data_IF_115805569239
#
_entry.id   IF_115805569239
#
_cell.length_a   1.000
_cell.length_b   1.000
_cell.length_c   1.000
_cell.angle_alpha   90.00
_cell.angle_beta   90.00
_cell.angle_gamma   90.00
#
_symmetry.space_group_name_H-M   'P 1'
#
loop_
_entity.id
_entity.type
_entity.pdbx_description
1 polymer ?
#
# COMPACT_ATOMS: atom_id res chain seq x y z
N UNK A 1 -8.42 17.11 -4.16
CA UNK A 1 -9.90 16.54 -4.62
C UNK A 1 -9.47 14.98 -4.41
N UNK A 2 -10.50 14.46 -3.68
CA UNK A 2 -11.68 12.96 -3.51
C UNK A 2 -11.73 12.30 -4.91
N UNK A 3 -10.50 11.64 -5.56
CA UNK A 3 -11.49 11.14 -6.63
C UNK A 3 -12.21 9.31 -6.27
N UNK A 4 -11.37 8.73 -5.56
CA UNK A 4 -11.67 7.35 -5.10
C UNK A 4 -12.02 7.59 -3.46
N UNK A 5 -12.73 7.04 -2.95
CA UNK A 5 -13.91 6.26 -3.76
C UNK A 5 -15.61 7.00 -3.96
N UNK A 6 -15.92 7.41 -5.03
CA UNK A 6 -16.87 8.12 -5.56
C UNK A 6 -18.20 8.53 -4.40
N UNK A 7 -18.14 8.26 -3.55
CA UNK A 7 -19.28 8.42 -2.64
C UNK A 7 -18.85 9.07 -1.63
N UNK A 8 -17.31 9.29 -1.63
CA UNK A 8 -16.42 10.36 -0.45
C UNK A 8 -16.54 9.79 1.01
N UNK A 9 -16.76 8.90 1.10
CA UNK A 9 -16.69 7.95 2.78
C UNK A 9 -15.09 7.03 2.53
N UNK A 10 -14.13 7.40 3.04
CA UNK A 10 -12.99 6.65 3.28
C UNK A 10 -13.41 4.65 3.32
N UNK A 11 -13.38 3.77 3.25
CA UNK A 11 -13.43 2.66 3.30
C UNK A 11 -12.31 1.71 3.85
N UNK A 12 -11.99 1.82 5.42
CA UNK A 12 -11.19 1.05 6.00
C UNK A 12 -11.00 -0.50 5.84
N UNK A 13 -12.54 -0.97 5.52
CA UNK A 13 -12.66 -2.63 5.51
C UNK A 13 -12.57 -2.78 3.83
N UNK A 14 -12.27 -3.67 3.98
CA UNK A 14 -12.06 -4.27 2.79
C UNK A 14 -13.12 -5.78 1.62
N UNK A 15 -14.25 -5.79 3.25
CA UNK A 15 -14.61 -6.74 3.34
C UNK A 15 -16.13 -6.80 1.85
N UNK A 16 -15.87 -7.82 1.39
CA UNK A 16 -16.76 -7.99 -0.09
C UNK A 16 -15.90 -7.58 -1.76
N UNK A 17 -15.31 -6.97 -1.59
CA UNK A 17 -14.65 -5.84 -2.61
C UNK A 17 -13.89 -7.24 -2.62
N UNK A 18 -13.54 -8.42 -2.30
CA UNK A 18 -12.20 -9.17 -2.55
C UNK A 18 -12.67 -10.62 -2.98
N UNK A 19 -14.07 -10.37 -3.90
CA UNK A 19 -14.37 -12.14 -4.49
C UNK A 19 -13.87 -11.61 -5.94
N UNK A 20 -13.83 -10.65 -6.23
CA UNK A 20 -13.18 -10.42 -7.39
C UNK A 20 -11.71 -10.70 -8.52
N UNK A 21 -11.10 -10.77 -7.53
CA UNK A 21 -9.54 -11.07 -7.68
C UNK A 21 -8.36 -10.10 -7.39
N UNK A 22 -8.91 -8.40 -7.23
CA UNK A 22 -8.42 -7.82 -6.95
C UNK A 22 -8.07 -6.71 -5.72
N UNK A 23 -7.33 -6.02 -5.78
CA UNK A 23 -6.95 -5.68 -4.38
C UNK A 23 -7.06 -3.75 -4.87
N UNK A 24 -8.41 -3.41 -4.46
CA UNK A 24 -8.43 -1.84 -5.03
C UNK A 24 -7.91 -0.95 -4.31
N UNK A 25 -7.63 0.75 -3.94
CA UNK A 25 -7.18 1.50 -3.26
C UNK A 25 -7.93 1.44 -2.41
N UNK A 26 -7.98 2.24 -1.04
CA UNK A 26 -8.57 2.61 -0.07
C UNK A 26 -9.13 4.24 -0.28
N UNK A 27 -8.02 5.16 -1.03
CA UNK A 27 -8.61 6.22 -1.46
C UNK A 27 -7.51 6.84 -2.82
N UNK A 28 -7.81 7.28 -3.32
CA UNK A 28 -7.41 8.20 -4.86
C UNK A 28 -7.44 9.26 -4.23
N UNK A 29 -6.58 10.26 -4.13
CA UNK A 29 -6.81 11.73 -3.98
C UNK A 29 -5.65 12.19 -5.17
N UNK A 30 -6.21 13.14 -5.71
CA UNK A 30 -5.56 14.04 -7.38
C UNK A 30 -5.85 15.53 -6.76
N UNK A 31 -4.75 16.69 -7.81
CA UNK A 31 -5.26 17.71 -8.08
C UNK A 31 -5.35 17.35 -9.73
N UNK A 32 -5.73 18.82 -10.19
CA UNK A 32 -5.43 18.64 -11.42
C UNK A 32 -4.07 18.65 -12.19
N UNK A 33 -3.14 17.82 -11.78
CA UNK A 33 -1.85 17.47 -12.62
C UNK A 33 -1.12 15.98 -12.04
N UNK A 34 -1.69 16.01 -10.75
CA UNK A 34 -1.23 14.76 -9.97
C UNK A 34 -2.30 13.94 -9.41
N UNK A 35 -2.59 12.55 -9.01
CA UNK A 35 -2.93 11.22 -8.23
C UNK A 35 -1.96 10.58 -7.82
N UNK A 36 -2.66 9.78 -6.74
CA UNK A 36 -2.44 8.85 -5.83
C UNK A 36 -3.22 8.38 -4.92
N UNK A 37 -2.65 6.85 -5.59
CA UNK A 37 -3.79 5.75 -4.94
C UNK A 37 -3.07 4.86 -3.77
N UNK A 38 -3.87 5.26 -2.36
CA UNK A 38 -3.28 4.67 -0.87
C UNK A 38 -4.24 3.39 -0.46
N UNK A 39 -3.55 2.59 -0.16
CA UNK A 39 -3.79 1.82 -0.03
C UNK A 39 -3.44 1.08 1.78
N UNK A 40 -4.30 1.12 2.60
CA UNK A 40 -4.03 1.13 4.11
C UNK A 40 -3.50 -0.69 4.43
N UNK A 41 -3.10 -1.15 5.23
CA UNK A 41 -2.30 -2.24 5.28
C UNK A 41 -2.44 -3.28 4.55
N UNK A 42 -1.76 -2.85 3.06
CA UNK A 42 -2.20 -3.93 2.18
C UNK A 42 -0.38 -5.01 1.69
N UNK A 43 -0.81 -5.74 1.53
CA UNK A 43 -1.79 -6.82 0.93
C UNK A 43 -2.19 -7.61 1.92
N UNK A 44 -3.87 -7.40 1.79
CA UNK A 44 -4.93 -8.03 2.61
C UNK A 44 -5.03 -9.29 1.28
N UNK A 45 -4.93 -10.83 1.69
CA UNK A 45 -5.23 -11.69 0.84
C UNK A 45 -6.98 -11.63 0.73
N UNK A 46 -7.05 -11.96 -1.03
CA UNK A 46 -8.47 -12.22 -1.59
C UNK A 46 -8.93 -13.72 -0.97
N UNK A 47 -10.84 -13.28 -1.16
CA UNK A 47 -11.40 -14.43 -0.98
C UNK A 47 -11.13 -15.32 -1.77
N UNK A 48 -11.23 -16.85 -1.43
CA UNK A 48 -11.17 -18.21 -2.42
C UNK A 48 -12.28 -18.85 -2.67
N UNK A 49 -12.52 -19.25 -3.78
CA UNK A 49 -13.83 -19.53 -4.28
C UNK A 49 -13.63 -21.38 -4.82
N UNK A 50 -12.23 -21.61 -5.32
CA UNK A 50 -11.99 -22.90 -5.18
C UNK A 50 -10.54 -23.50 -4.87
N UNK A 51 -10.14 -24.34 -4.82
CA UNK A 51 -8.50 -24.68 -4.13
C UNK A 51 -6.87 -24.77 -5.02
N UNK A 52 -7.81 -24.26 -6.61
CA UNK A 52 -6.48 -23.92 -7.40
C UNK A 52 -6.40 -22.34 -7.29
N UNK A 53 -7.58 -20.99 -7.08
CA UNK A 53 -7.29 -19.70 -6.55
C UNK A 53 -6.37 -20.21 -4.94
N UNK A 54 -6.38 -21.38 -4.61
CA UNK A 54 -5.83 -21.09 -3.21
C UNK A 54 -4.12 -20.78 -3.41
N UNK A 55 -3.67 -21.63 -3.93
CA UNK A 55 -2.15 -20.97 -4.51
C UNK A 55 -1.89 -20.37 -5.00
N UNK A 56 -2.36 -18.72 -5.61
CA UNK A 56 -2.47 -17.83 -6.23
C UNK A 56 -2.62 -17.03 -4.88
N UNK A 57 -3.80 -16.77 -4.24
CA UNK A 57 -4.19 -16.16 -3.17
C UNK A 57 -2.60 -16.35 -1.85
N UNK A 58 -2.53 -17.54 -1.97
CA UNK A 58 -1.21 -17.67 -0.85
C UNK A 58 -0.04 -16.97 -1.26
N UNK A 59 0.29 -16.68 -2.16
CA UNK A 59 1.51 -15.73 -2.44
C UNK A 59 1.19 -14.46 -1.66
N UNK A 60 0.10 -14.15 -1.40
CA UNK A 60 -0.52 -12.81 -0.84
C UNK A 60 -0.36 -12.84 0.63
N UNK A 61 -0.55 -14.18 1.44
CA UNK A 61 -0.40 -14.60 2.96
C UNK A 61 1.07 -14.39 3.31
N UNK A 62 1.75 -14.95 2.06
CA UNK A 62 3.46 -14.85 2.55
C UNK A 62 3.90 -13.39 2.58
N UNK A 63 3.50 -12.63 2.62
CA UNK A 63 4.04 -11.22 2.03
C UNK A 63 3.90 -10.20 3.73
N UNK A 64 4.79 -9.75 3.55
CA UNK A 64 4.97 -8.61 5.13
C UNK A 64 3.92 -7.86 4.60
N UNK A 65 2.84 -7.09 5.74
CA UNK A 65 2.60 -6.01 5.68
C UNK A 65 2.95 -4.82 5.90
N UNK A 66 3.04 -4.12 5.32
CA UNK A 66 3.40 -2.46 5.46
C UNK A 66 2.17 -1.83 5.97
N UNK A 67 2.55 -0.77 6.50
CA UNK A 67 0.85 0.20 7.40
C UNK A 67 0.60 0.53 6.17
N UNK A 68 1.07 1.43 4.79
CA UNK A 68 0.21 1.99 3.59
C UNK A 68 1.20 1.66 2.73
N UNK A 69 0.53 1.22 1.41
CA UNK A 69 1.52 1.39 0.55
C UNK A 69 0.60 2.68 -0.51
N UNK A 70 1.90 3.09 -1.64
CA UNK A 70 1.24 4.38 -2.25
C UNK A 70 1.95 4.23 -3.84
N UNK A 71 0.72 4.38 -4.49
CA UNK A 71 1.38 4.73 -5.81
C UNK A 71 0.42 6.16 -6.76
N UNK A 72 1.77 6.19 -7.39
CA UNK A 72 1.45 7.80 -8.16
C UNK A 72 0.89 7.22 -8.99
N UNK A 73 -0.28 7.94 -9.60
CA UNK A 73 -1.58 7.63 -10.65
C UNK A 73 -2.89 7.37 -9.86
N UNK A 74 -4.06 7.10 -10.62
CA UNK A 74 -5.01 6.40 -10.13
C UNK A 74 -4.88 4.84 -10.52
N UNK A 75 -4.02 4.46 -9.34
CA UNK A 75 -4.07 2.72 -9.40
C UNK A 75 -5.21 2.11 -8.92
N UNK A 76 -6.61 1.02 -9.73
CA UNK A 76 -7.54 0.95 -9.17
C UNK A 76 -6.89 -1.05 -8.85
N UNK A 77 -6.09 -0.99 -9.07
CA UNK A 77 -5.98 -2.91 -8.68
C UNK A 77 -4.49 -3.30 -8.34
N UNK A 78 -3.82 -3.68 -7.60
CA UNK A 78 -2.14 -3.72 -7.15
C UNK A 78 -2.18 -5.08 -7.47
N UNK A 79 -3.24 -6.06 -7.80
CA UNK A 79 -2.68 -7.51 -7.96
C UNK A 79 -1.71 -7.56 -9.00
N UNK A 80 -0.30 -8.28 -9.29
CA UNK A 80 0.19 -8.58 -10.60
C UNK A 80 0.74 -10.00 -10.38
N UNK A 81 0.29 -10.98 -10.29
CA UNK A 81 0.69 -12.46 -10.29
C UNK A 81 2.02 -12.83 -10.86
N UNK A 82 2.03 -12.42 -11.87
CA UNK A 82 3.06 -12.15 -13.13
C UNK A 82 4.60 -11.67 -12.53
N UNK A 83 4.59 -10.71 -11.79
CA UNK A 83 5.87 -9.89 -10.93
C UNK A 83 6.25 -11.13 -10.03
N UNK A 84 7.66 -10.67 -9.42
CA UNK A 84 8.78 -11.15 -8.70
C UNK A 84 7.93 -11.35 -7.58
N UNK A 85 6.71 -10.34 -6.89
CA UNK A 85 5.87 -10.67 -5.72
C UNK A 85 4.45 -10.16 -6.47
N UNK A 86 3.05 -10.71 -6.21
CA UNK A 86 1.96 -11.04 -6.39
C UNK A 86 1.62 -9.24 -6.62
N UNK A 87 1.84 -8.21 -6.86
CA UNK A 87 1.74 -7.11 -6.51
C UNK A 87 2.51 -6.14 -7.47
N UNK A 88 1.64 -4.86 -7.71
CA UNK A 88 2.70 -3.92 -8.58
C UNK A 88 3.38 -3.02 -7.17
N UNK A 89 4.79 -3.12 -8.28
CA UNK A 89 5.60 -1.95 -7.42
C UNK A 89 4.84 -0.96 -6.90
N UNK A 90 5.24 -0.41 -5.62
CA UNK A 90 4.58 0.92 -5.23
C UNK A 90 5.85 1.83 -5.52
N UNK A 91 4.83 3.10 -5.00
CA UNK A 91 5.95 4.13 -5.40
C UNK A 91 6.50 4.75 -3.74
N UNK A 92 6.07 4.35 -2.97
CA UNK A 92 6.27 4.72 -1.62
C UNK A 92 5.36 3.49 -0.43
N UNK A 93 6.28 3.49 0.54
CA UNK A 93 5.50 2.60 1.51
C UNK A 93 5.87 3.44 3.06
N UNK A 94 4.90 3.37 3.76
CA UNK A 94 4.65 4.29 4.95
C UNK A 94 4.51 3.30 6.14
N UNK A 95 5.18 3.47 7.12
CA UNK A 95 5.24 3.53 8.49
C UNK A 95 4.68 3.96 9.55
N UNK A 96 3.46 3.63 10.52
CA UNK A 96 3.27 4.53 11.14
C UNK A 96 3.43 3.97 12.76
N UNK A 97 4.16 4.85 13.76
CA UNK A 97 4.82 4.34 14.45
C UNK A 97 4.74 5.46 15.86
N UNK A 98 3.30 4.73 17.05
CA UNK A 98 2.25 5.38 17.71
C UNK A 98 2.78 5.13 19.03
N UNK A 99 3.38 4.29 19.47
CA UNK A 99 3.43 4.12 20.77
C UNK A 99 5.42 4.17 21.57
N UNK A 100 5.37 4.49 22.96
CA UNK A 100 6.62 5.10 23.24
C UNK A 100 7.59 4.20 23.46
N UNK A 101 8.73 4.20 23.31
CA UNK A 101 9.82 3.45 22.88
C UNK A 101 9.92 2.15 21.73
N UNK A 102 9.25 2.83 21.02
CA UNK A 102 8.23 1.52 19.71
C UNK A 102 9.58 1.08 19.07
N UNK A 103 11.19 1.98 18.57
CA UNK A 103 12.25 1.93 18.27
C UNK A 103 12.94 0.39 19.31
N UNK A 104 13.39 0.77 20.33
CA UNK A 104 13.72 -0.30 21.12
C UNK A 104 13.18 -1.69 21.15
N UNK A 105 12.21 -1.89 20.55
CA UNK A 105 11.38 -3.06 20.65
C UNK A 105 12.37 -4.00 19.15
N UNK A 106 11.97 -5.40 19.63
CA UNK A 106 12.26 -6.35 18.47
C UNK A 106 11.01 -6.85 17.89
N UNK A 107 11.14 -6.81 16.41
CA UNK A 107 9.87 -7.71 15.90
C UNK A 107 10.58 -8.85 15.69
N UNK A 108 10.18 -9.97 15.91
CA UNK A 108 10.16 -11.60 15.62
C UNK A 108 9.58 -11.80 14.43
N UNK A 109 10.64 -12.41 12.97
CA UNK A 109 9.90 -13.20 11.76
C UNK A 109 10.13 -14.19 12.37
N UNK A 110 9.04 -14.62 12.21
CA UNK A 110 8.84 -16.05 11.35
C UNK A 110 9.50 -16.44 10.49
N UNK A 111 10.18 -17.41 10.46
CA UNK A 111 11.54 -18.21 9.47
C UNK A 111 10.38 -17.85 8.13
N UNK A 112 10.85 -17.15 7.39
CA UNK A 112 10.81 -16.88 5.86
C UNK A 112 10.89 -17.92 5.25
N UNK A 113 10.56 -18.97 5.26
CA UNK A 113 10.65 -20.26 3.81
C UNK A 113 9.34 -19.67 3.06
N UNK A 114 8.95 -19.34 2.02
CA UNK A 114 7.50 -19.84 1.48
C UNK A 114 7.52 -20.92 1.33
N UNK A 115 6.28 -21.22 2.69
CA UNK A 115 6.15 -23.16 2.23
C UNK A 115 5.23 -22.96 1.17
N UNK A 116 5.62 -24.40 0.44
CA UNK A 116 5.29 -24.55 -0.63
C UNK A 116 3.60 -24.87 -0.32
N UNK A 117 2.41 -24.53 -1.44
CA UNK A 117 1.54 -24.57 -1.16
C UNK A 117 1.06 -26.38 -0.65
N UNK A 118 1.38 -27.13 -1.37
CA UNK A 118 1.31 -28.44 -0.27
C UNK A 118 1.70 -28.35 1.75
N UNK A 119 3.29 -28.04 1.80
CA UNK A 119 3.53 -27.54 3.15
C UNK A 119 2.33 -27.08 4.04
N UNK A 120 1.79 -25.99 3.51
CA UNK A 120 1.03 -25.10 4.08
C UNK A 120 -0.67 -25.85 4.03
N UNK A 121 -0.73 -26.62 3.10
CA UNK A 121 -2.28 -27.43 3.20
C UNK A 121 -1.81 -28.54 4.36
N UNK A 122 -0.51 -29.07 4.62
CA UNK A 122 -0.84 -30.01 5.20
C UNK A 122 -0.69 -29.73 6.31
N UNK A 123 -0.01 -28.17 7.29
CA UNK A 123 -0.09 -27.64 8.26
C UNK A 123 -1.25 -27.02 9.05
N UNK A 124 -1.82 -26.55 8.22
CA UNK A 124 -3.74 -26.16 8.22
C UNK A 124 -4.04 -27.67 8.69
N UNK A 125 -4.33 -28.65 7.78
CA UNK A 125 -5.08 -29.99 7.93
C UNK A 125 -4.54 -29.84 9.45
N UNK A 126 -3.44 -30.09 9.52
CA UNK A 126 -2.68 -30.24 10.83
C UNK A 126 -3.42 -29.83 12.09
N UNK A 127 -3.31 -27.98 11.90
CA UNK A 127 -3.90 -27.51 12.92
C UNK A 127 -5.28 -27.84 13.17
N UNK A 128 -5.91 -28.30 11.84
CA UNK A 128 -7.74 -28.70 12.03
C UNK A 128 -8.04 -29.75 12.05
N UNK A 129 -6.79 -31.25 12.58
CA UNK A 129 -6.71 -31.93 12.93
C UNK A 129 -6.00 -32.24 14.59
N UNK A 130 -5.88 -31.37 14.86
CA UNK A 130 -5.24 -31.14 16.56
C UNK A 130 -6.34 -30.17 16.82
N UNK A 131 -7.42 -28.98 16.49
CA UNK A 131 -8.62 -28.84 16.84
C UNK A 131 -9.56 -30.06 17.26
N UNK A 132 -9.67 -30.72 16.30
CA UNK A 132 -10.56 -31.80 15.50
C UNK A 132 -10.69 -32.82 17.06
N UNK A 133 -9.02 -33.73 16.73
CA UNK A 133 -8.79 -34.33 18.05
C UNK A 133 -8.44 -34.08 19.60
N UNK A 134 -8.95 -33.04 19.77
CA UNK A 134 -8.60 -32.47 21.35
C UNK A 134 -10.30 -32.43 21.47
N UNK A 135 -11.13 -32.65 20.40
CA UNK A 135 -12.83 -32.65 21.16
C UNK A 135 -13.24 -34.10 21.21
N UNK A 136 -12.30 -34.79 19.92
CA UNK A 136 -12.89 -36.14 19.98
C UNK A 136 -12.31 -37.13 20.53
N UNK A 137 -11.05 -36.46 21.53
CA UNK A 137 -10.58 -37.43 22.75
C UNK A 137 -9.42 -38.53 21.64
N UNK A 138 -8.85 -38.47 20.92
CA UNK A 138 -8.14 -39.16 19.89
C UNK A 138 -6.59 -38.83 20.55
N UNK A 139 -5.79 -40.24 20.70
CA UNK A 139 -4.46 -39.78 20.76
C UNK A 139 -3.71 -39.07 19.50
N UNK A 140 -2.64 -38.57 20.09
CA UNK A 140 -1.76 -37.71 18.59
C UNK A 140 -0.89 -38.66 17.89
N UNK A 141 -1.15 -40.43 17.15
CA UNK A 141 -0.34 -41.02 16.90
C UNK A 141 -0.71 -40.51 15.23
N UNK A 142 0.39 -40.41 14.10
CA UNK A 142 0.97 -40.02 13.12
C UNK A 142 0.72 -39.22 12.42
N UNK A 143 1.13 -37.85 12.97
CA UNK A 143 1.03 -36.67 12.07
C UNK A 143 2.80 -36.27 12.13
N UNK A 144 3.14 -36.04 10.52
CA UNK A 144 4.22 -35.61 9.63
C UNK A 144 4.91 -34.50 10.91
N UNK A 145 6.13 -35.04 11.29
CA UNK A 145 7.06 -33.50 11.95
C UNK A 145 7.74 -33.01 10.61
N UNK A 146 7.67 -31.57 11.13
CA UNK A 146 8.45 -30.72 10.13
C UNK A 146 9.62 -30.02 11.14
N UNK A 147 10.70 -29.77 10.69
CA UNK A 147 11.70 -28.83 11.30
C UNK A 147 11.46 -27.82 11.13
N UNK A 148 11.20 -27.08 13.12
CA UNK A 148 11.29 -25.64 12.95
C UNK A 148 13.17 -25.11 12.85
N UNK A 149 12.84 -24.26 12.47
CA UNK A 149 13.82 -23.14 12.18
C UNK A 149 14.42 -22.22 13.06
N UNK A 150 15.81 -21.49 13.07
CA UNK A 150 16.04 -20.37 13.70
C UNK A 150 15.32 -19.15 14.18
N UNK A 151 14.39 -18.95 14.72
CA UNK A 151 13.78 -17.31 15.17
C UNK A 151 14.44 -16.23 14.65
N UNK A 152 14.59 -15.67 13.91
CA UNK A 152 15.47 -14.41 13.22
C UNK A 152 14.61 -13.01 13.91
N UNK A 153 15.09 -12.20 14.43
CA UNK A 153 15.04 -10.73 15.02
C UNK A 153 15.15 -9.57 14.51
N UNK A 154 14.82 -8.50 13.83
CA UNK A 154 15.10 -7.22 13.91
C UNK A 154 14.45 -6.20 15.18
N UNK A 155 15.50 -5.32 14.72
CA UNK A 155 14.45 -3.50 15.19
C UNK A 155 13.29 -3.70 14.61
N UNK A 156 12.31 -2.88 15.61
CA UNK A 156 11.53 -2.64 15.00
C UNK A 156 11.72 -1.28 13.57
N UNK A 157 12.21 -0.45 13.95
CA UNK A 157 12.93 0.35 13.29
C UNK A 157 13.63 0.38 12.16
N UNK A 158 14.35 -0.87 12.06
CA UNK A 158 14.70 -1.44 11.01
C UNK A 158 13.51 -2.31 9.46
N UNK A 159 12.58 -2.33 10.50
CA UNK A 159 11.20 -3.13 9.27
C UNK A 159 10.90 -2.26 7.91
N UNK A 160 11.09 -0.99 8.53
CA UNK A 160 10.68 0.11 6.81
C UNK A 160 12.22 -0.63 5.56
N UNK A 161 13.54 -0.97 6.40
CA UNK A 161 13.99 -1.79 5.31
C UNK A 161 13.97 -2.44 4.83
N UNK A 162 13.66 -3.77 5.40
CA UNK A 162 12.97 -4.93 4.79
C UNK A 162 12.16 -4.71 3.97
N UNK A 163 10.99 -3.75 3.93
CA UNK A 163 10.37 -3.65 3.30
C UNK A 163 10.66 -2.90 1.43
N UNK A 164 11.76 -1.86 1.87
CA UNK A 164 12.26 -1.21 1.04
C UNK A 164 13.01 -2.86 0.55
N UNK A 165 13.36 -3.54 0.52
CA UNK A 165 13.82 -4.94 0.08
C UNK A 165 13.01 -5.23 -0.82
N UNK A 166 12.36 -5.72 -0.12
CA UNK A 166 10.89 -6.83 -0.62
C UNK A 166 10.66 -6.11 -2.04
N UNK A 167 9.77 -4.71 -1.46
CA UNK A 167 8.49 -4.42 -2.36
C UNK A 167 9.42 -2.93 -3.51
N UNK A 168 10.55 -2.63 -2.89
CA UNK A 168 11.70 -1.75 -3.83
C UNK A 168 10.77 -1.02 -4.03
N UNK A 169 10.44 0.17 -3.66
CA UNK A 169 9.82 1.09 -3.63
C UNK A 169 10.91 2.73 -3.85
N UNK A 170 10.39 3.79 -4.56
CA UNK A 170 11.31 4.49 -4.64
C UNK A 170 11.73 5.05 -3.38
N UNK A 171 11.19 5.42 -2.30
CA UNK A 171 11.34 5.81 -0.57
C UNK A 171 10.54 4.83 0.14
N UNK A 172 11.32 5.09 1.24
CA UNK A 172 10.60 4.49 2.09
C UNK A 172 10.22 5.52 3.42
N UNK A 173 9.17 5.81 3.91
CA UNK A 173 8.83 6.62 4.95
C UNK A 173 8.30 5.99 6.56
N UNK A 174 9.11 6.81 7.21
CA UNK A 174 8.02 6.10 8.81
C UNK A 174 8.04 7.55 9.41
N UNK A 175 6.52 7.71 9.83
CA UNK A 175 5.52 8.37 10.64
C UNK A 175 6.16 7.95 12.43
N UNK A 176 6.47 8.29 13.34
CA UNK A 176 7.12 8.69 14.55
C UNK A 176 6.11 9.84 15.09
N UNK A 177 4.75 9.51 15.75
CA UNK A 177 3.98 10.15 16.57
C UNK A 177 5.05 10.84 17.90
N UNK A 178 6.23 9.83 18.40
CA UNK A 178 6.87 10.57 19.39
C UNK A 178 7.97 10.74 19.36
N UNK A 179 8.73 11.46 19.67
CA UNK A 179 10.32 11.33 19.64
C UNK A 179 11.22 10.26 19.36
N UNK A 180 11.64 10.04 18.62
CA UNK A 180 12.73 8.63 18.38
C UNK A 180 14.07 9.12 18.71
N UNK A 181 15.28 8.39 19.01
CA UNK A 181 16.54 8.58 19.74
C UNK A 181 17.67 8.57 18.84
N UNK A 182 18.28 9.93 18.72
CA UNK A 182 19.06 9.43 17.66
C UNK A 182 19.94 8.77 16.90
N UNK A 183 20.18 8.00 17.57
CA UNK A 183 20.36 6.71 17.21
C UNK A 183 20.39 6.32 16.33
N UNK A 184 18.90 6.10 16.41
CA UNK A 184 17.51 5.24 15.12
C UNK A 184 17.84 6.50 13.88
N UNK A 185 17.76 7.87 13.92
CA UNK A 185 17.87 8.37 13.01
C UNK A 185 18.80 8.63 12.13
N UNK A 186 20.02 8.41 12.95
CA UNK A 186 21.56 8.13 12.11
C UNK A 186 21.23 7.17 11.42
N UNK A 187 20.85 5.95 11.83
CA UNK A 187 21.02 4.63 12.03
C UNK A 187 20.08 4.02 10.53
N UNK A 188 18.81 4.91 10.25
CA UNK A 188 18.02 5.05 8.79
C UNK A 188 18.68 4.46 7.63
N UNK A 189 18.86 3.66 6.68
CA UNK A 189 18.76 3.44 5.77
C UNK A 189 18.54 4.31 4.69
N UNK A 190 19.22 4.97 3.56
CA UNK A 190 19.47 5.62 2.43
C UNK A 190 17.95 5.62 2.26
N UNK A 191 17.46 6.63 1.33
CA UNK A 191 16.05 6.47 0.76
C UNK A 191 14.92 6.02 1.76
N UNK A 192 15.13 6.55 2.95
CA UNK A 192 14.13 6.33 4.05
C UNK A 192 13.91 7.52 4.54
N UNK A 193 12.68 8.43 4.51
CA UNK A 193 12.25 9.79 5.51
C UNK A 193 11.64 9.24 6.51
N UNK A 194 12.39 9.71 7.88
CA UNK A 194 11.86 9.93 9.04
C UNK A 194 11.37 11.60 9.20
N UNK A 195 10.01 11.16 9.76
CA UNK A 195 8.74 12.45 10.26
C UNK A 195 9.06 12.28 11.62
N UNK A 196 9.45 13.04 12.48
CA UNK A 196 9.57 12.35 13.77
C UNK A 196 8.80 13.52 14.73
N UNK A 197 8.47 12.85 16.09
CA UNK A 197 7.51 13.64 17.16
C UNK A 197 6.55 14.74 16.73
N UNK A 198 5.26 13.71 15.23
CA UNK A 198 4.55 13.95 14.48
C UNK A 198 3.20 14.56 15.85
N UNK A 199 3.07 13.93 16.65
CA UNK A 199 2.20 13.87 17.42
C UNK A 199 0.47 13.92 16.73
N UNK A 200 -0.25 15.32 16.62
CA UNK A 200 -1.02 15.66 16.21
C UNK A 200 -0.98 16.45 15.79
N UNK A 201 -0.11 17.06 15.01
CA UNK A 201 0.03 18.35 14.49
C UNK A 201 0.60 18.03 12.67
N UNK A 202 -0.99 18.04 12.17
CA UNK A 202 -0.60 17.83 11.10
C UNK A 202 0.12 18.80 10.09
N UNK A 203 0.71 19.92 9.97
CA UNK A 203 1.81 20.64 9.43
C UNK A 203 3.22 19.29 9.46
N UNK A 204 3.41 18.96 10.63
CA UNK A 204 4.70 18.26 10.51
C UNK A 204 4.75 17.18 9.46
N UNK A 205 3.99 17.25 8.88
CA UNK A 205 3.29 15.89 7.33
C UNK A 205 3.39 16.57 6.32
N UNK A 206 3.89 18.17 6.21
CA UNK A 206 3.88 18.66 5.01
C UNK A 206 5.46 18.64 4.09
N UNK A 207 6.27 18.26 4.55
CA UNK A 207 7.18 18.02 4.02
C UNK A 207 7.30 16.61 2.80
N UNK A 208 6.16 15.56 3.89
CA UNK A 208 5.75 14.22 2.62
C UNK A 208 4.92 14.51 1.65
N UNK A 209 3.96 16.10 2.05
CA UNK A 209 3.25 15.96 0.84
C UNK A 209 3.69 16.95 0.14
N UNK A 210 4.51 17.78 0.07
CA UNK A 210 5.48 18.26 -0.77
C UNK A 210 6.38 17.34 -1.60
N UNK A 211 6.91 16.33 -0.89
CA UNK A 211 8.11 15.33 -1.23
C UNK A 211 6.88 14.39 -2.61
N UNK A 212 5.78 13.97 -2.15
CA UNK A 212 4.37 13.49 -2.75
C UNK A 212 4.29 14.39 -4.52
N UNK A 213 3.84 15.55 -3.84
CA UNK A 213 3.42 16.75 -4.70
C UNK A 213 4.59 17.24 -5.63
N UNK A 214 5.94 17.20 -5.18
CA UNK A 214 6.97 17.69 -6.15
C UNK A 214 7.23 16.48 -6.91
N UNK A 215 6.87 15.65 -6.70
CA UNK A 215 7.49 14.15 -7.59
C UNK A 215 7.16 14.25 -9.20
N UNK A 216 6.26 15.50 -9.80
CA UNK A 216 5.66 15.73 -11.07
C UNK A 216 5.92 17.30 -11.30
N UNK A 217 7.20 18.05 -11.08
CA UNK A 217 6.90 18.64 -11.99
C UNK A 217 6.56 18.59 -13.79
N UNK A 218 5.73 18.57 -13.97
CA UNK A 218 5.00 18.77 -15.27
C UNK A 218 5.67 18.37 -16.82
N UNK A 219 6.50 17.13 -16.33
CA UNK A 219 7.44 17.53 -17.53
C UNK A 219 6.61 16.69 -18.80
N UNK A 220 5.34 16.03 -18.91
CA UNK A 220 4.69 15.48 -19.50
C UNK A 220 3.02 15.70 -19.70
N UNK A 221 2.61 17.24 -19.14
CA UNK A 221 1.60 17.55 -19.76
C UNK A 221 1.58 18.77 -20.52
N UNK A 222 1.36 18.99 -21.52
CA UNK A 222 1.51 20.01 -22.21
C UNK A 222 0.24 21.35 -21.94
N UNK A 223 0.80 22.29 -21.37
CA UNK A 223 -0.29 23.54 -20.38
C UNK A 223 -1.26 23.90 -21.42
N UNK A 224 -0.43 24.03 -22.43
CA UNK A 224 -1.07 24.96 -24.19
C UNK A 224 -1.50 23.76 -24.74
N UNK A 225 -1.31 22.61 -25.03
CA UNK A 225 -2.71 21.82 -25.49
C UNK A 225 -3.70 21.96 -24.53
N UNK A 226 -3.39 21.65 -23.00
CA UNK A 226 -5.14 21.37 -22.68
C UNK A 226 -5.77 23.21 -22.19
N UNK A 227 -4.70 24.15 -22.49
CA UNK A 227 -5.28 25.70 -22.68
C UNK A 227 -6.00 25.64 -23.67
N UNK A 228 -5.77 25.39 -25.04
CA UNK A 228 -6.55 25.19 -26.25
C UNK A 228 -7.36 24.07 -26.05
N UNK A 229 -7.15 23.32 -25.65
CA UNK A 229 -8.52 22.15 -25.67
C UNK A 229 -10.19 23.09 -24.97
N UNK A 230 -9.48 23.50 -23.46
CA UNK A 230 -10.47 24.16 -22.73
C UNK A 230 -10.84 25.51 -23.60
N UNK A 231 -9.70 26.04 -24.13
CA UNK A 231 -10.69 27.39 -24.69
C UNK A 231 -11.33 26.66 -26.31
N UNK A 232 -11.07 25.82 -26.97
CA UNK A 232 -12.12 25.48 -28.03
C UNK A 232 -13.26 25.09 -27.34
N UNK A 233 -13.17 24.01 -26.14
CA UNK A 233 -14.50 23.64 -25.42
C UNK A 233 -15.52 24.87 -24.95
N UNK A 234 -14.62 25.96 -24.53
CA UNK A 234 -15.76 27.18 -24.22
C UNK A 234 -15.62 28.08 -25.51
N UNK A 235 -15.75 27.76 -26.91
CA UNK A 235 -15.44 28.79 -27.98
C UNK A 235 -17.28 28.72 -28.18
N UNK A 236 -17.99 28.68 -28.07
CA UNK A 236 -19.21 29.00 -28.62
C UNK A 236 -19.97 29.52 -27.48
N UNK A 237 -19.41 29.57 -26.11
CA UNK A 237 -19.73 30.24 -25.20
C UNK A 237 -19.30 31.68 -25.53
N UNK A 238 -17.89 32.16 -25.61
CA UNK A 238 -16.79 32.97 -26.30
C UNK A 238 -17.75 33.70 -27.24
N UNK A 239 -17.86 33.25 -28.02
CA UNK A 239 -18.46 34.07 -29.37
C UNK A 239 -20.22 34.17 -29.19
N UNK A 240 -20.77 34.00 -28.43
CA UNK A 240 -22.09 34.47 -28.12
C UNK A 240 -21.89 35.40 -26.88
N UNK A 241 -20.48 34.88 -26.09
CA UNK A 241 -20.64 36.71 -25.14
C UNK A 241 -19.54 37.74 -26.01
N UNK A 242 -18.82 37.64 -27.36
CA UNK A 242 -18.76 38.54 -28.15
C UNK A 242 -19.66 39.03 -28.91
N UNK A 243 -20.92 38.08 -29.05
CA UNK A 243 -21.90 38.99 -30.01
C UNK A 243 -22.86 39.91 -28.81
N UNK A 244 -23.09 39.47 -28.02
CA UNK A 244 -23.67 40.43 -26.78
C UNK A 244 -22.83 41.56 -26.41
N UNK A 245 -21.65 41.40 -26.86
CA UNK A 245 -21.04 42.72 -26.73
C UNK A 245 -21.05 43.84 -28.05
N UNK A 246 -21.55 43.11 -28.81
CA UNK A 246 -22.00 43.40 -30.49
C UNK A 246 -20.60 43.59 -31.38
N UNK A 247 -19.73 42.79 -30.99
CA UNK A 247 -18.79 42.73 -31.86
C UNK A 247 -19.02 41.03 -32.80
N UNK A 248 -19.00 41.14 -33.92
CA UNK A 248 -19.36 40.16 -35.05
C UNK A 248 -17.64 39.96 -35.63
N UNK A 249 -17.79 38.21 -35.50
CA UNK A 249 -16.96 37.74 -35.98
C UNK A 249 -17.39 37.10 -37.47
N UNK A 250 -16.65 38.02 -38.11
CA UNK A 250 -16.73 37.27 -39.50
C UNK A 250 -15.65 35.89 -39.94
N UNK A 251 -16.06 35.01 -39.46
CA UNK A 251 -14.98 33.90 -39.95
C UNK A 251 -15.64 33.09 -41.07
#
# INVERSE_FOLDING_TARGET
>A
MLIYPEHRYIDLDRNGKQKSGIIPPNVVVGNAFNSFSFFLEAPRPISWEDGRDLEKVWKFYSLVRPDMLIYEGIEVDIVDFNGDIPIKRPHYIVEFKELENWWKRWRYLKDYKPLSGNEWRARWLKGLYEGLAEVLGVKEKELPSFSEGETKRLKEYKVIELYKAIYRPKKGMVISRVSVDITVKDDLGEGIILVDDVRFDYNKLKDIVDELTNTNSVENVDIRELAYKFALSKRDEFIAWLKSQGISLSL
#
